data_IF_487850472982
#
_entry.id   IF_487850472982
#
_cell.length_a   1.000
_cell.length_b   1.000
_cell.length_c   1.000
_cell.angle_alpha   90.00
_cell.angle_beta   90.00
_cell.angle_gamma   90.00
#
_symmetry.space_group_name_H-M   'P 1'
#
loop_
_entity.id
_entity.type
_entity.pdbx_description
1 polymer ?
#
# COMPACT_ATOMS: atom_id res chain seq x y z
N UNK A 1 -20.84 22.08 -0.68
CA UNK A 1 -19.81 21.61 -0.10
C UNK A 1 -18.52 21.75 -1.11
N UNK A 2 -18.65 21.13 -2.11
CA UNK A 2 -17.74 21.12 -3.39
C UNK A 2 -16.97 22.28 -3.85
N UNK A 3 -17.61 23.59 -4.30
CA UNK A 3 -16.87 24.25 -4.93
C UNK A 3 -15.75 24.94 -4.35
N UNK A 4 -15.80 25.15 -2.52
CA UNK A 4 -14.75 25.50 -2.33
C UNK A 4 -12.91 25.08 -2.21
N UNK A 5 -13.56 23.68 -1.87
CA UNK A 5 -12.07 22.86 -2.09
C UNK A 5 -11.44 23.07 -3.21
N UNK A 6 -12.37 22.80 -4.48
CA UNK A 6 -11.82 22.81 -6.04
C UNK A 6 -11.15 24.10 -6.20
N UNK A 7 -11.95 24.61 -5.57
CA UNK A 7 -10.82 26.44 -6.08
C UNK A 7 -9.68 26.41 -4.90
N UNK A 8 -9.57 26.03 -3.81
CA UNK A 8 -8.64 25.75 -2.89
C UNK A 8 -7.82 25.14 -3.37
N UNK A 9 -8.20 23.75 -4.10
CA UNK A 9 -6.99 22.74 -4.74
C UNK A 9 -6.23 23.70 -5.83
N UNK A 10 -7.23 24.23 -6.65
CA UNK A 10 -6.11 24.69 -8.19
C UNK A 10 -5.58 25.91 -7.69
N UNK A 11 -6.27 26.78 -6.65
CA UNK A 11 -5.05 28.17 -6.33
C UNK A 11 -3.93 27.82 -5.45
N UNK A 12 -3.53 26.69 -4.70
CA UNK A 12 -2.26 25.72 -4.46
C UNK A 12 -1.56 25.12 -5.48
N UNK A 13 -2.09 24.59 -6.50
CA UNK A 13 -1.83 24.19 -7.64
C UNK A 13 -0.67 24.86 -8.49
N UNK A 14 -1.50 26.34 -9.06
CA UNK A 14 -0.94 27.37 -9.63
C UNK A 14 0.07 28.28 -9.15
N UNK A 15 0.25 28.30 -7.57
CA UNK A 15 1.19 28.86 -6.59
C UNK A 15 2.33 28.25 -6.49
N UNK A 16 2.06 26.86 -6.00
CA UNK A 16 2.83 26.18 -5.33
C UNK A 16 3.13 24.36 -5.88
N UNK A 17 3.67 24.61 -7.39
CA UNK A 17 3.05 23.26 -8.30
C UNK A 17 4.23 22.07 -7.57
N UNK A 18 4.74 22.37 -7.09
CA UNK A 18 6.11 21.39 -6.86
C UNK A 18 5.83 20.44 -5.30
N UNK A 19 5.35 21.65 -4.29
CA UNK A 19 4.80 21.22 -3.20
C UNK A 19 3.56 20.01 -3.52
N UNK A 20 2.85 20.36 -4.05
CA UNK A 20 1.22 19.60 -4.63
C UNK A 20 1.91 18.82 -5.08
N UNK A 21 2.62 18.38 -6.41
CA UNK A 21 2.67 17.40 -6.93
C UNK A 21 3.44 16.65 -5.43
N UNK A 22 4.56 16.99 -5.07
CA UNK A 22 5.51 15.87 -3.64
C UNK A 22 4.55 15.41 -2.97
N UNK A 23 3.53 16.38 -2.59
CA UNK A 23 2.80 15.47 -1.51
C UNK A 23 1.83 14.26 -2.34
N UNK A 24 1.21 14.54 -3.62
CA UNK A 24 0.47 13.73 -4.45
C UNK A 24 1.23 12.82 -4.75
N UNK A 25 2.32 12.60 -4.91
CA UNK A 25 3.52 11.73 -5.28
C UNK A 25 3.78 10.61 -4.51
N UNK A 26 4.14 11.18 -3.16
CA UNK A 26 4.34 10.85 -2.07
C UNK A 26 3.24 10.47 -1.37
N UNK A 27 2.14 10.59 -1.52
CA UNK A 27 0.36 10.03 -1.03
C UNK A 27 0.46 8.78 -1.69
N UNK A 28 0.12 8.70 -2.69
CA UNK A 28 0.23 7.97 -3.48
C UNK A 28 1.42 7.10 -3.58
N UNK A 29 2.46 7.01 -3.32
CA UNK A 29 3.43 5.72 -3.40
C UNK A 29 2.90 5.30 -1.83
N UNK A 30 2.80 6.16 -0.73
CA UNK A 30 2.29 5.51 0.59
C UNK A 30 1.26 4.58 0.52
N UNK A 31 0.40 4.99 -0.84
CA UNK A 31 -1.19 3.91 -0.73
C UNK A 31 -1.32 3.27 -1.92
N UNK A 32 0.14 3.05 -2.56
CA UNK A 32 0.17 2.10 -3.43
C UNK A 32 -0.30 0.44 -2.69
N UNK A 33 0.87 -0.12 -1.58
CA UNK A 33 0.77 -1.47 -1.27
C UNK A 33 -0.53 -1.53 -0.35
N UNK A 34 -0.62 -0.80 -0.01
CA UNK A 34 -2.72 -0.79 0.78
C UNK A 34 -3.87 -1.62 -0.64
N UNK A 35 -3.71 -1.17 -1.98
CA UNK A 35 -4.24 -0.82 -2.50
C UNK A 35 -3.85 -2.37 -3.53
N UNK A 36 -2.55 -2.04 -3.98
CA UNK A 36 -2.16 -2.76 -5.73
C UNK A 36 -1.59 -4.06 -4.91
N UNK A 37 -1.29 -4.69 -3.71
CA UNK A 37 -0.82 -5.23 -3.00
C UNK A 37 -2.53 -6.82 -2.81
N UNK A 38 -3.49 -6.49 -2.51
CA UNK A 38 -5.04 -6.92 -2.35
C UNK A 38 -5.63 -7.10 -4.02
N UNK A 39 -4.86 -6.63 -4.51
CA UNK A 39 -5.71 -6.31 -6.04
C UNK A 39 -4.51 -7.43 -6.97
N UNK A 40 -3.27 -7.70 -6.68
CA UNK A 40 -2.36 -8.17 -7.40
C UNK A 40 -2.43 -9.59 -6.66
N UNK A 41 -3.06 -9.79 -5.32
CA UNK A 41 -3.49 -11.40 -4.92
C UNK A 41 -4.59 -11.71 -5.70
N UNK A 42 -5.54 -10.72 -5.80
CA UNK A 42 -7.01 -11.09 -6.30
C UNK A 42 -7.20 -11.98 -8.11
N UNK A 43 -5.78 -11.47 -8.77
CA UNK A 43 -5.73 -11.97 -10.02
C UNK A 43 -4.71 -13.00 -9.95
N UNK A 44 -3.87 -13.85 -8.87
CA UNK A 44 -3.46 -14.64 -9.09
C UNK A 44 -1.94 -14.50 -9.02
N UNK A 45 -1.58 -13.11 -9.18
CA UNK A 45 -0.10 -12.32 -9.54
C UNK A 45 0.50 -12.78 -8.44
N UNK A 46 2.21 -12.76 -8.71
CA UNK A 46 3.17 -13.45 -7.23
C UNK A 46 3.22 -11.59 -7.06
N UNK A 47 2.67 -11.74 -5.45
CA UNK A 47 3.55 -10.56 -4.44
C UNK A 47 4.51 -10.75 -3.60
N UNK A 48 5.39 -11.66 -3.68
CA UNK A 48 6.37 -12.13 -2.92
C UNK A 48 7.34 -10.81 -2.30
N UNK A 49 7.71 -10.04 -3.54
CA UNK A 49 8.18 -8.81 -3.11
C UNK A 49 7.95 -7.76 -1.86
N UNK A 50 6.60 -8.37 -1.75
CA UNK A 50 5.64 -7.84 -0.53
C UNK A 50 5.57 -8.39 0.74
N UNK A 51 5.11 -9.61 0.64
CA UNK A 51 4.92 -10.56 1.47
C UNK A 51 6.16 -11.43 1.84
N UNK A 52 7.57 -11.11 1.20
CA UNK A 52 8.75 -12.17 1.53
C UNK A 52 8.87 -13.24 0.61
N UNK A 53 9.70 -14.01 1.09
CA UNK A 53 9.95 -15.06 0.08
C UNK A 53 8.36 -16.47 0.98
N UNK A 54 8.41 -17.44 -0.06
CA UNK A 54 7.49 -18.58 0.12
C UNK A 54 8.37 -19.18 0.90
N UNK A 55 8.62 -19.26 2.16
CA UNK A 55 9.32 -20.31 3.24
C UNK A 55 8.56 -21.68 3.27
N UNK A 56 8.76 -22.69 2.59
CA UNK A 56 8.62 -23.73 2.88
C UNK A 56 8.22 -24.44 4.27
N UNK A 57 7.22 -25.11 5.14
CA UNK A 57 6.66 -24.63 6.35
C UNK A 57 8.10 -25.57 7.52
N UNK A 58 9.00 -26.28 6.52
CA UNK A 58 9.79 -27.22 7.20
C UNK A 58 11.13 -26.16 7.43
N UNK A 59 11.44 -25.10 6.53
CA UNK A 59 12.06 -24.29 6.86
C UNK A 59 11.78 -22.65 7.82
N UNK A 60 10.85 -22.82 8.07
CA UNK A 60 10.40 -21.65 8.88
C UNK A 60 10.43 -21.58 10.19
N UNK A 61 11.71 -21.02 10.88
CA UNK A 61 12.08 -20.63 12.39
C UNK A 61 10.48 -20.92 13.18
N UNK A 62 10.50 -21.78 14.35
CA UNK A 62 9.46 -22.34 14.92
C UNK A 62 9.47 -21.15 16.05
N UNK A 63 8.09 -20.57 15.63
CA UNK A 63 8.07 -19.08 16.53
C UNK A 63 6.71 -19.36 17.75
N UNK A 64 7.16 -20.69 18.30
CA UNK A 64 6.91 -20.74 19.32
C UNK A 64 5.08 -20.57 19.75
N UNK A 65 4.88 -19.81 20.95
CA UNK A 65 3.61 -19.21 21.12
C UNK A 65 2.85 -18.55 20.13
N UNK A 66 3.29 -17.81 19.47
CA UNK A 66 3.22 -17.09 18.28
C UNK A 66 2.36 -17.58 17.11
N UNK A 67 2.50 -19.22 16.60
CA UNK A 67 2.40 -19.56 15.85
C UNK A 67 0.46 -19.49 15.90
N UNK A 68 -0.12 -19.30 14.19
CA UNK A 68 -1.54 -19.38 14.72
C UNK A 68 -1.93 -20.85 14.55
N UNK A 69 -2.91 -20.66 15.63
CA UNK A 69 -3.15 -22.68 15.96
C UNK A 69 -4.19 -22.36 14.30
N UNK A 70 -3.98 -23.61 13.56
CA UNK A 70 -4.35 -23.92 12.47
C UNK A 70 -5.90 -24.39 12.81
N UNK A 71 -7.06 -24.03 12.88
CA UNK A 71 -8.53 -24.48 13.25
C UNK A 71 -8.50 -25.38 12.36
N UNK A 72 -8.58 -26.75 12.73
CA UNK A 72 -9.13 -28.29 12.34
C UNK A 72 -10.15 -27.97 11.34
#
# INVERSE_FOLDING_TARGET
MLSGVGRFVRYYVDREPVVVMSFAIGGVAVALPLVVVPLRRSMGLPTDQYDGPIVPARMRPSRGFLEPKDEQ
#
